data_IF_609844172643
#
_entry.id   IF_609844172643
#
_cell.length_a   1.000
_cell.length_b   1.000
_cell.length_c   1.000
_cell.angle_alpha   90.00
_cell.angle_beta   90.00
_cell.angle_gamma   90.00
#
_symmetry.space_group_name_H-M   'P 1'
#
loop_
_entity.id
_entity.type
_entity.pdbx_description
1 polymer ?
#
# COMPACT_ATOMS: atom_id res chain seq x y z
N UNK A 1 32.13 14.16 -19.05
CA UNK A 1 31.30 13.29 -19.43
C UNK A 1 29.92 14.05 -18.46
N UNK A 2 28.71 14.30 -19.12
CA UNK A 2 27.89 15.32 -18.65
C UNK A 2 26.87 13.68 -17.78
N UNK A 3 26.45 13.92 -16.03
CA UNK A 3 25.81 12.73 -15.67
C UNK A 3 24.51 12.46 -16.29
N UNK A 4 24.62 12.98 -17.86
CA UNK A 4 23.76 12.61 -18.38
C UNK A 4 23.83 10.78 -19.90
N UNK A 5 25.16 11.03 -19.64
CA UNK A 5 25.81 9.88 -20.71
C UNK A 5 25.92 8.37 -19.47
N UNK A 6 26.26 8.91 -18.22
CA UNK A 6 26.36 7.58 -17.28
C UNK A 6 25.05 6.88 -17.22
N UNK A 7 24.47 5.87 -17.31
CA UNK A 7 23.29 4.91 -17.31
C UNK A 7 22.87 5.57 -15.90
N UNK A 8 23.71 4.76 -14.87
CA UNK A 8 23.20 5.30 -13.45
C UNK A 8 25.12 5.44 -13.43
N UNK A 9 25.53 6.66 -12.05
CA UNK A 9 26.90 6.50 -11.85
C UNK A 9 26.90 5.57 -10.48
N UNK A 10 28.12 5.76 -10.31
CA UNK A 10 28.65 4.48 -8.88
C UNK A 10 27.44 5.27 -7.67
N UNK A 11 27.88 6.65 -7.47
CA UNK A 11 26.94 7.06 -6.48
C UNK A 11 25.76 6.82 -6.25
N UNK A 12 25.08 6.13 -7.01
CA UNK A 12 23.54 5.76 -7.58
C UNK A 12 23.42 4.28 -7.20
N UNK A 13 24.36 3.42 -7.24
CA UNK A 13 24.21 2.18 -6.95
C UNK A 13 24.81 1.59 -5.44
N UNK A 14 24.84 0.56 -4.47
CA UNK A 14 24.43 0.05 -3.78
C UNK A 14 26.41 -0.17 -3.10
N UNK A 15 26.61 0.58 -2.26
CA UNK A 15 28.10 -0.22 -2.18
C UNK A 15 28.43 -1.45 -1.48
N UNK A 16 27.46 -2.11 -1.20
CA UNK A 16 27.68 -3.60 -0.87
C UNK A 16 27.07 -4.24 -2.49
N UNK A 17 28.30 -4.78 -3.13
CA UNK A 17 27.77 -5.63 -4.65
C UNK A 17 26.06 -7.29 -4.23
N UNK A 18 26.23 -7.27 -3.33
CA UNK A 18 24.98 -8.14 -2.94
C UNK A 18 23.96 -7.61 -2.50
N UNK A 19 23.53 -6.45 -2.36
CA UNK A 19 22.70 -5.80 -1.96
C UNK A 19 21.89 -4.80 -3.14
N UNK A 20 20.60 -4.75 -2.96
CA UNK A 20 19.96 -3.72 -3.82
C UNK A 20 20.32 -2.32 -3.44
N UNK A 21 20.42 -1.25 -4.14
CA UNK A 21 19.80 -0.18 -3.01
C UNK A 21 18.45 0.51 -3.18
N UNK A 22 17.62 1.00 -1.96
CA UNK A 22 16.35 1.41 -1.91
C UNK A 22 16.52 2.72 -1.90
N UNK A 23 15.87 3.46 -2.86
CA UNK A 23 15.12 5.11 -2.66
C UNK A 23 13.87 5.16 -2.05
N UNK A 24 14.11 5.39 -0.77
CA UNK A 24 13.13 5.87 -0.08
C UNK A 24 13.63 6.65 1.33
N UNK A 25 12.60 6.70 1.96
CA UNK A 25 12.95 7.70 3.55
C UNK A 25 11.69 6.37 4.25
N UNK A 26 12.27 7.01 5.84
CA UNK A 26 11.37 6.29 6.83
C UNK A 26 10.10 6.66 6.75
N UNK A 27 10.10 8.20 6.67
CA UNK A 27 8.06 8.77 6.47
C UNK A 27 7.18 8.26 5.00
N UNK A 28 8.50 7.29 4.16
CA UNK A 28 7.10 6.96 2.67
C UNK A 28 6.13 6.21 3.18
N UNK A 29 5.27 6.64 2.83
CA UNK A 29 3.90 5.29 3.12
C UNK A 29 3.88 4.14 2.60
N UNK A 30 4.63 4.39 0.98
CA UNK A 30 4.40 2.86 -0.10
C UNK A 30 5.81 2.22 0.07
N UNK A 31 6.65 2.79 0.60
CA UNK A 31 7.52 2.07 0.93
C UNK A 31 7.64 0.85 1.73
N UNK A 32 6.61 1.19 3.07
CA UNK A 32 6.94 0.09 3.58
C UNK A 32 6.53 -1.58 3.52
N UNK A 33 5.52 -0.94 2.36
CA UNK A 33 5.30 -2.85 1.67
C UNK A 33 6.90 -3.57 1.54
N UNK A 34 7.80 -2.69 0.65
CA UNK A 34 9.03 -3.45 -0.22
C UNK A 34 10.18 -3.54 0.95
N UNK A 35 10.40 -2.54 2.01
CA UNK A 35 11.22 -2.57 3.29
C UNK A 35 10.85 -3.73 3.64
N UNK A 36 9.69 -4.26 4.03
CA UNK A 36 9.17 -5.11 5.30
C UNK A 36 9.06 -6.52 4.11
N UNK A 37 8.71 -6.55 3.01
CA UNK A 37 9.11 -7.39 2.61
C UNK A 37 10.76 -8.01 2.95
N UNK A 38 11.91 -7.05 2.14
CA UNK A 38 13.18 -7.27 2.03
C UNK A 38 13.51 -8.05 3.51
N UNK A 39 13.24 -7.50 4.53
CA UNK A 39 13.45 -7.68 5.81
C UNK A 39 13.13 -9.22 6.56
N UNK A 40 11.69 -9.22 5.75
CA UNK A 40 11.35 -10.75 6.11
C UNK A 40 12.23 -11.78 5.14
N UNK A 41 12.51 -11.53 4.22
CA UNK A 41 12.99 -12.33 3.08
C UNK A 41 14.46 -12.15 2.91
N UNK A 42 15.02 -11.79 3.98
CA UNK A 42 16.72 -11.91 4.42
C UNK A 42 17.06 -10.93 3.09
N UNK A 43 16.98 -10.14 2.28
CA UNK A 43 16.98 -9.64 1.02
C UNK A 43 18.50 -8.52 1.36
N UNK A 44 19.44 -8.45 1.12
CA UNK A 44 20.46 -7.35 1.67
C UNK A 44 20.14 -6.25 0.18
N UNK A 45 19.74 -4.70 1.53
CA UNK A 45 19.38 -3.88 0.84
C UNK A 45 20.28 -2.63 1.84
N UNK A 46 20.61 -1.59 1.04
CA UNK A 46 20.96 -0.10 1.64
C UNK A 46 19.79 0.63 1.22
N UNK A 47 18.98 1.56 2.36
CA UNK A 47 18.41 2.70 2.19
C UNK A 47 19.29 3.89 2.48
N UNK A 48 18.70 4.76 0.70
CA UNK A 48 19.24 6.08 1.00
C UNK A 48 17.79 7.18 0.17
N UNK A 49 18.11 8.24 0.84
CA UNK A 49 17.01 9.58 0.38
C UNK A 49 17.09 9.83 -0.65
N UNK A 50 16.32 9.68 -1.67
CA UNK A 50 16.12 10.20 -2.89
C UNK A 50 17.08 11.02 -3.85
N UNK A 51 17.03 12.37 -2.66
CA UNK A 51 18.11 13.62 -3.01
C UNK A 51 19.61 13.19 -2.97
N UNK A 52 20.33 13.78 -3.76
CA UNK A 52 19.91 14.53 -5.13
C UNK A 52 19.93 13.78 -6.02
N UNK A 53 19.59 12.68 -6.37
CA UNK A 53 19.42 11.67 -7.56
C UNK A 53 17.78 11.93 -8.10
N UNK A 54 16.84 12.47 -7.29
CA UNK A 54 15.85 12.58 -7.77
C UNK A 54 15.30 13.12 -8.96
N UNK A 55 15.77 13.80 -9.69
CA UNK A 55 15.39 14.12 -11.27
C UNK A 55 16.00 12.97 -12.04
N UNK A 56 17.40 12.87 -11.66
CA UNK A 56 17.75 11.96 -12.64
C UNK A 56 17.29 10.34 -13.08
N UNK A 57 16.37 9.53 -11.81
CA UNK A 57 16.12 8.51 -11.27
C UNK A 57 14.51 9.09 -12.28
N UNK A 58 14.01 10.24 -12.39
CA UNK A 58 13.02 10.33 -12.68
C UNK A 58 12.87 10.30 -14.19
N UNK A 59 13.56 11.43 -15.04
CA UNK A 59 14.36 11.19 -16.26
C UNK A 59 14.36 9.69 -16.94
N UNK A 60 14.86 8.58 -15.98
CA UNK A 60 15.26 7.43 -16.83
C UNK A 60 14.02 6.97 -16.66
N UNK A 61 13.09 6.98 -15.43
CA UNK A 61 11.83 5.74 -15.83
C UNK A 61 10.87 6.75 -16.11
N UNK A 62 10.34 7.73 -16.39
CA UNK A 62 9.62 9.02 -17.20
C UNK A 62 8.80 9.44 -15.56
N UNK A 63 8.70 8.77 -14.53
CA UNK A 63 8.33 9.63 -13.67
C UNK A 63 9.10 8.55 -11.74
N UNK A 64 9.49 9.64 -11.07
CA UNK A 64 9.95 9.44 -9.82
C UNK A 64 9.05 8.98 -9.02
N UNK A 65 9.02 8.04 -8.16
CA UNK A 65 8.47 7.12 -6.53
C UNK A 65 8.95 6.47 -5.63
N UNK A 66 8.93 7.01 -4.68
CA UNK A 66 9.10 5.77 -3.92
C UNK A 66 8.23 4.67 -3.11
N UNK A 67 8.52 3.55 -3.20
CA UNK A 67 10.22 3.38 -2.97
C UNK A 67 10.58 2.92 -4.79
N UNK A 68 11.93 3.36 -4.91
CA UNK A 68 12.67 2.60 -6.23
C UNK A 68 13.90 1.82 -5.58
N UNK A 69 14.03 1.03 -6.17
CA UNK A 69 15.32 -0.33 -5.75
C UNK A 69 16.20 -0.09 -7.13
N UNK A 70 17.60 0.22 -7.17
CA UNK A 70 18.71 -0.31 -7.93
C UNK A 70 19.87 -1.04 -7.78
N UNK A 71 19.85 -1.66 -8.86
CA UNK A 71 20.48 -3.36 -8.67
C UNK A 71 22.01 -2.85 -9.03
N UNK A 72 22.76 -3.72 -8.11
CA UNK A 72 24.16 -3.29 -8.77
C UNK A 72 24.65 -3.65 -10.33
N UNK A 73 24.09 -3.92 -10.93
CA UNK A 73 24.09 -4.02 -12.83
C UNK A 73 23.30 -2.79 -13.31
N UNK A 74 22.86 -2.18 -12.16
CA UNK A 74 22.07 -0.67 -12.82
C UNK A 74 20.73 -1.03 -13.36
N UNK A 75 20.14 -1.78 -13.30
CA UNK A 75 18.50 -2.36 -13.31
C UNK A 75 17.57 -1.55 -11.97
N UNK A 76 16.24 -1.05 -13.08
CA UNK A 76 15.99 -0.16 -11.96
C UNK A 76 14.18 -0.56 -11.24
N UNK A 77 13.72 -0.64 -10.21
CA UNK A 77 12.34 -1.36 -10.56
C UNK A 77 11.88 -0.34 -9.19
N UNK A 78 10.73 0.13 -10.07
CA UNK A 78 10.09 1.46 -9.18
C UNK A 78 8.47 0.33 -8.92
N UNK A 79 8.25 1.34 -7.58
CA UNK A 79 6.83 0.70 -7.25
C UNK A 79 7.04 -0.26 -5.87
N UNK A 80 5.98 -0.23 -4.82
CA UNK A 80 6.69 -1.39 -3.84
C UNK A 80 5.79 -3.15 -4.56
N UNK A 81 4.61 -3.28 -5.18
CA UNK A 81 4.37 -3.97 -5.70
C UNK A 81 5.29 -4.68 -6.36
N UNK A 82 5.41 -4.01 -7.56
CA UNK A 82 6.66 -4.70 -8.70
C UNK A 82 7.85 -4.85 -7.97
N UNK A 83 8.63 -4.33 -7.20
CA UNK A 83 9.16 -4.95 -6.29
C UNK A 83 9.45 -5.84 -5.38
N UNK A 84 7.98 -5.97 -4.86
CA UNK A 84 7.75 -7.61 -3.95
C UNK A 84 7.09 -8.48 -4.89
N UNK A 85 6.83 -8.20 -6.52
CA UNK A 85 6.26 -9.22 -7.22
C UNK A 85 7.68 -10.11 -8.19
N UNK A 86 8.98 -9.03 -7.94
CA UNK A 86 9.98 -9.36 -8.95
C UNK A 86 10.91 -10.75 -7.76
N UNK A 87 10.48 -10.24 -6.47
CA UNK A 87 11.26 -11.17 -5.53
C UNK A 87 10.41 -12.52 -5.17
N UNK A 88 9.23 -11.84 -4.99
CA UNK A 88 7.89 -13.57 -4.99
C UNK A 88 8.81 -14.69 -6.13
N UNK A 89 8.67 -13.78 -7.54
CA UNK A 89 8.87 -15.00 -8.51
C UNK A 89 10.10 -15.51 -8.59
N UNK A 90 11.60 -14.97 -7.86
CA UNK A 90 12.53 -15.69 -7.67
C UNK A 90 13.04 -16.52 -6.48
N UNK A 91 12.08 -16.77 -5.64
CA UNK A 91 11.73 -17.34 -4.02
C UNK A 91 10.74 -18.26 -4.28
N UNK A 92 10.31 -18.34 -5.44
CA UNK A 92 9.10 -19.45 -5.45
C UNK A 92 7.97 -19.25 -4.79
N UNK A 93 7.72 -17.61 -4.28
CA UNK A 93 6.44 -17.29 -4.13
C UNK A 93 5.91 -17.19 -2.37
N UNK A 94 7.17 -16.98 -1.34
CA UNK A 94 7.12 -17.16 -0.01
C UNK A 94 5.75 -16.70 0.46
N UNK A 95 5.34 -15.39 0.06
CA UNK A 95 4.36 -14.90 1.04
C UNK A 95 2.73 -15.19 -0.03
N UNK A 96 2.61 -16.02 -0.86
CA UNK A 96 1.38 -16.34 -0.89
C UNK A 96 1.09 -17.39 -0.51
N UNK A 97 -0.41 -17.57 0.02
CA UNK A 97 -0.73 -19.20 0.93
C UNK A 97 -1.34 -19.57 -0.79
N UNK A 98 -1.15 -21.06 -0.35
CA UNK A 98 -1.31 -22.76 -0.94
C UNK A 98 -2.72 -22.39 -0.89
N UNK A 99 -3.52 -21.89 -0.36
CA UNK A 99 -5.23 -22.03 0.07
C UNK A 99 -5.62 -21.28 -0.99
N UNK A 100 -6.76 -21.14 -1.94
CA UNK A 100 -7.61 -20.17 -2.71
C UNK A 100 -8.28 -19.19 -2.01
N UNK A 101 -8.93 -19.40 -0.91
CA UNK A 101 -9.37 -18.55 -0.44
C UNK A 101 -8.57 -17.63 0.66
N UNK A 102 -7.54 -18.26 1.23
CA UNK A 102 -6.60 -17.75 1.86
C UNK A 102 -5.68 -16.60 0.86
N UNK A 103 -5.19 -17.29 -0.64
CA UNK A 103 -4.81 -16.37 -1.48
C UNK A 103 -5.60 -14.79 -1.73
N UNK A 104 -6.62 -15.23 -2.50
CA UNK A 104 -8.01 -14.20 -2.15
C UNK A 104 -7.71 -13.04 -1.67
N UNK A 105 -7.76 -13.85 -0.37
CA UNK A 105 -7.71 -12.61 1.35
C UNK A 105 -6.52 -11.91 0.95
N UNK A 106 -4.91 -12.39 0.77
CA UNK A 106 -4.17 -11.80 0.80
C UNK A 106 -4.09 -10.73 -0.38
N UNK A 107 -4.68 -11.24 -1.29
CA UNK A 107 -4.03 -10.26 -2.25
C UNK A 107 -5.58 -8.89 -2.30
N UNK A 108 -6.89 -9.58 -1.61
CA UNK A 108 -7.66 -8.57 -0.95
C UNK A 108 -6.81 -7.19 0.00
N UNK A 109 -5.82 -7.98 0.63
CA UNK A 109 -5.75 -7.14 1.66
C UNK A 109 -3.94 -6.20 1.50
N UNK A 110 -3.61 -6.70 0.27
CA UNK A 110 -2.97 -6.09 -0.67
C UNK A 110 -3.24 -5.03 -1.05
N UNK A 111 -4.40 -4.67 -1.58
CA UNK A 111 -5.36 -3.44 -2.01
C UNK A 111 -5.15 -2.96 -1.15
N UNK A 112 -6.23 -3.29 -0.28
CA UNK A 112 -6.66 -2.70 1.24
C UNK A 112 -5.59 -1.65 2.06
N UNK A 113 -4.87 -2.40 2.30
CA UNK A 113 -3.66 -1.61 2.48
C UNK A 113 -2.93 -0.35 1.98
N UNK A 114 -2.95 -0.50 0.68
CA UNK A 114 -2.14 0.39 -0.30
C UNK A 114 -3.12 1.56 -0.34
N UNK A 115 -4.58 1.21 -0.43
CA UNK A 115 -5.87 1.98 -1.22
C UNK A 115 -6.42 2.65 0.31
N UNK A 116 -7.09 1.24 0.86
CA UNK A 116 -7.88 1.08 1.95
C UNK A 116 -7.89 2.27 3.02
N UNK A 117 -6.43 2.36 3.62
CA UNK A 117 -6.11 3.26 4.49
C UNK A 117 -5.12 4.41 3.84
N UNK A 118 -5.12 4.65 3.05
CA UNK A 118 -4.92 6.35 2.67
C UNK A 118 -5.48 7.49 3.36
N UNK A 119 -6.73 7.36 3.19
CA UNK A 119 -6.92 8.35 3.69
C UNK A 119 -7.21 8.91 4.99
N UNK A 120 -7.15 7.62 6.03
CA UNK A 120 -6.40 7.76 7.95
C UNK A 120 -5.25 8.05 7.44
N UNK A 121 -4.49 7.79 7.19
CA UNK A 121 -2.69 7.21 6.87
C UNK A 121 -2.81 9.63 6.48
N UNK A 122 -3.40 10.14 5.85
CA UNK A 122 -2.83 11.55 5.37
C UNK A 122 -4.27 11.97 6.52
N UNK A 123 -4.94 11.97 6.62
CA UNK A 123 -6.19 12.90 8.03
C UNK A 123 -4.85 13.05 8.96
N UNK A 124 -4.43 11.83 9.86
CA UNK A 124 -3.48 11.65 10.84
C UNK A 124 -2.73 12.53 11.08
N UNK A 125 -1.61 12.78 9.58
CA UNK A 125 -0.47 13.21 9.28
C UNK A 125 -0.76 14.44 9.00
N UNK A 126 -2.07 15.31 8.56
CA UNK A 126 -1.36 16.52 8.35
C UNK A 126 -2.98 17.21 8.83
N UNK A 127 -3.40 16.89 9.71
CA UNK A 127 -4.99 17.09 10.87
C UNK A 127 -4.73 17.21 11.86
N UNK A 128 -3.41 17.33 12.60
CA UNK A 128 -3.21 17.52 13.89
C UNK A 128 -1.56 17.92 14.18
N UNK A 129 -1.59 19.05 13.41
CA UNK A 129 -0.31 20.22 13.76
C UNK A 129 0.38 20.37 15.29
N UNK A 130 -0.54 20.48 15.52
CA UNK A 130 -0.54 21.37 16.84
C UNK A 130 0.13 20.17 18.08
N UNK A 131 0.00 18.93 17.76
CA UNK A 131 0.76 17.95 18.79
C UNK A 131 1.81 17.22 17.72
N UNK A 132 2.16 17.55 16.64
CA UNK A 132 3.32 16.61 15.60
C UNK A 132 3.97 17.59 14.90
N UNK A 133 3.84 18.97 14.91
CA UNK A 133 4.08 19.38 14.11
C UNK A 133 6.04 19.79 13.98
N UNK A 134 6.24 19.51 14.80
CA UNK A 134 8.16 19.38 14.72
C UNK A 134 8.40 18.21 14.15
N UNK A 135 8.14 17.15 14.67
CA UNK A 135 8.34 15.67 14.19
C UNK A 135 7.88 15.41 12.34
N UNK A 136 6.94 16.21 12.03
CA UNK A 136 6.76 15.94 10.56
C UNK A 136 7.99 17.29 10.09
N UNK A 137 7.66 18.27 10.70
CA UNK A 137 9.10 19.45 9.77
C UNK A 137 10.29 18.35 9.97
N UNK A 138 10.79 17.69 10.76
CA UNK A 138 11.69 17.49 11.04
C UNK A 138 11.98 16.12 9.56
N UNK A 139 11.07 15.25 9.63
CA UNK A 139 11.04 14.10 8.49
C UNK A 139 10.88 14.67 7.18
N UNK A 140 10.30 15.86 6.72
CA UNK A 140 10.36 16.78 5.78
C UNK A 140 11.59 17.12 5.35
N UNK A 141 11.92 17.82 6.06
CA UNK A 141 13.83 18.58 6.38
C UNK A 141 14.56 17.81 6.05
N UNK A 142 14.26 16.76 6.79
CA UNK A 142 15.86 15.69 6.62
C UNK A 142 16.16 15.16 5.15
N UNK A 143 14.58 15.28 4.82
CA UNK A 143 14.63 14.46 3.41
C UNK A 143 14.68 15.48 2.07
N UNK A 144 14.72 17.30 2.60
CA UNK A 144 15.19 17.92 1.58
C UNK A 144 16.88 18.30 1.68
N UNK A 145 17.24 17.41 2.77
CA UNK A 145 18.90 17.87 2.11
C UNK A 145 18.74 19.27 3.65
N UNK A 146 18.09 19.20 4.78
CA UNK A 146 18.12 20.62 5.78
C UNK A 146 17.11 21.33 5.15
N UNK A 147 16.83 21.41 4.14
CA UNK A 147 16.45 23.08 3.62
C UNK A 147 14.44 22.91 4.55
N UNK A 148 14.50 23.39 5.35
CA UNK A 148 13.30 23.70 6.27
C UNK A 148 11.93 24.67 5.27
N UNK A 149 12.91 25.57 4.97
CA UNK A 149 11.23 26.61 3.99
C UNK A 149 11.06 25.66 2.45
N UNK A 150 11.42 24.59 1.98
CA UNK A 150 10.99 23.74 0.95
C UNK A 150 9.98 22.59 1.85
N UNK A 151 10.92 22.15 2.71
CA UNK A 151 10.01 21.89 3.72
C UNK A 151 8.25 21.64 3.74
N UNK A 152 8.83 23.07 4.43
CA UNK A 152 6.96 23.74 4.35
C UNK A 152 6.19 23.86 3.37
N UNK A 153 6.46 24.64 2.53
CA UNK A 153 6.46 24.42 0.86
C UNK A 153 5.90 23.01 0.48
N UNK A 154 6.53 22.18 0.74
CA UNK A 154 5.89 20.73 0.51
C UNK A 154 4.72 19.97 1.55
N UNK A 155 4.85 20.12 2.50
CA UNK A 155 3.87 19.53 3.91
C UNK A 155 2.79 20.65 3.47
N UNK A 156 2.61 21.94 3.45
CA UNK A 156 1.37 23.17 2.82
C UNK A 156 1.27 22.22 1.37
N UNK A 157 1.99 21.70 0.43
CA UNK A 157 1.28 22.07 -0.77
C UNK A 157 0.20 20.25 -0.47
N UNK A 158 1.17 19.30 0.29
CA UNK A 158 0.37 18.22 0.42
C UNK A 158 -0.99 18.17 1.24
N UNK A 159 -0.91 18.85 2.73
CA UNK A 159 -2.06 18.82 2.94
C UNK A 159 -3.07 19.59 2.72
N UNK A 160 -2.81 21.03 1.52
CA UNK A 160 -3.90 21.93 1.36
C UNK A 160 -4.54 21.13 -0.07
N UNK A 161 -3.75 20.44 -0.98
CA UNK A 161 -4.17 20.04 -2.59
C UNK A 161 -3.91 18.27 -2.71
N UNK A 162 -3.35 17.81 -1.88
CA UNK A 162 -3.00 16.47 -2.02
C UNK A 162 -3.90 15.43 -0.97
N UNK A 163 -3.53 15.51 0.30
CA UNK A 163 -4.70 14.92 0.88
C UNK A 163 -6.06 14.84 0.61
N UNK A 164 -6.96 16.52 -0.06
CA UNK A 164 -7.81 16.21 -0.80
C UNK A 164 -8.47 15.39 -1.40
N UNK A 165 -7.58 15.56 -2.41
CA UNK A 165 -8.42 14.51 -3.11
C UNK A 165 -8.44 12.95 -2.92
N UNK A 166 -7.94 12.61 -1.78
CA UNK A 166 -8.82 11.55 -1.31
C UNK A 166 -9.46 11.62 -0.19
N UNK A 167 -10.15 12.74 -0.52
CA UNK A 167 -11.62 12.87 0.40
C UNK A 167 -11.07 13.12 1.98
N UNK A 168 -9.74 13.54 2.13
CA UNK A 168 -9.16 14.24 3.45
C UNK A 168 -10.05 15.69 3.16
N UNK A 169 -10.93 15.85 4.52
CA UNK A 169 -11.89 17.48 4.42
C UNK A 169 -12.29 17.64 5.67
N UNK A 170 -12.57 18.75 6.44
CA UNK A 170 -12.82 18.78 7.78
C UNK A 170 -14.71 18.18 7.92
N UNK A 171 -15.12 18.04 6.87
CA UNK A 171 -16.52 17.62 6.97
C UNK A 171 -16.91 15.94 6.81
N UNK A 172 -15.19 15.26 6.40
CA UNK A 172 -14.83 13.92 6.32
C UNK A 172 -14.07 13.57 7.71
N UNK A 173 -13.57 14.48 8.79
CA UNK A 173 -12.28 13.70 9.57
C UNK A 173 -13.16 12.83 10.71
N UNK A 174 -14.79 13.30 11.05
CA UNK A 174 -15.38 12.28 12.29
C UNK A 174 -15.38 10.65 11.16
N UNK A 175 -15.66 10.78 10.50
CA UNK A 175 -16.09 9.49 9.60
C UNK A 175 -15.09 8.71 9.35
N UNK A 176 -13.71 9.47 8.84
CA UNK A 176 -12.14 8.84 8.93
C UNK A 176 -11.54 8.32 10.06
N UNK A 177 -12.16 9.01 11.48
CA UNK A 177 -11.02 8.85 12.66
C UNK A 177 -12.55 7.31 13.03
N UNK A 178 -13.41 7.37 12.83
CA UNK A 178 -14.47 6.36 13.11
C UNK A 178 -14.01 5.05 12.67
N UNK A 179 -13.69 5.40 11.05
CA UNK A 179 -13.56 3.99 10.28
C UNK A 179 -12.24 3.45 10.63
N UNK A 180 -11.22 4.13 10.76
CA UNK A 180 -10.01 4.20 11.45
C UNK A 180 -10.18 3.15 12.32
N UNK A 181 -10.65 4.08 13.79
CA UNK A 181 -11.06 3.03 15.27
C UNK A 181 -11.53 2.08 15.05
N UNK A 182 -12.84 1.43 14.08
CA UNK A 182 -13.12 0.67 14.08
C UNK A 182 -12.09 -0.38 13.05
N UNK A 183 -11.38 -0.25 12.49
CA UNK A 183 -10.04 -1.26 11.97
C UNK A 183 -9.61 -1.29 12.99
N UNK A 184 -8.79 -0.58 14.19
CA UNK A 184 -7.61 -0.63 14.73
C UNK A 184 -8.21 -1.94 16.02
N UNK A 185 -9.70 -1.31 16.46
CA UNK A 185 -10.33 -2.81 17.48
C UNK A 185 -10.22 -4.21 17.04
N UNK A 186 -10.53 -4.29 15.65
CA UNK A 186 -10.85 -5.22 14.94
C UNK A 186 -9.27 -6.23 14.01
N UNK A 187 -8.48 -5.52 13.87
CA UNK A 187 -7.08 -5.97 13.39
C UNK A 187 -6.53 -5.94 14.85
N UNK A 188 -6.89 -5.35 15.96
CA UNK A 188 -5.83 -5.56 17.27
C UNK A 188 -6.33 -6.89 18.01
N UNK A 189 -7.64 -7.31 17.91
CA UNK A 189 -8.62 -8.50 18.32
C UNK A 189 -8.14 -9.90 17.39
N UNK A 190 -7.89 -9.25 15.59
CA UNK A 190 -6.93 -10.46 15.01
C UNK A 190 -5.68 -10.91 15.75
N UNK A 191 -5.32 -9.84 15.77
CA UNK A 191 -3.41 -10.08 16.30
C UNK A 191 -3.49 -10.46 17.72
N UNK A 192 -4.84 -10.61 18.50
CA UNK A 192 -4.11 -11.50 19.65
C UNK A 192 -4.15 -12.81 19.62
N UNK A 193 -4.45 -13.84 18.29
CA UNK A 193 -4.68 -14.92 17.77
C UNK A 193 -3.65 -15.47 17.19
N UNK A 194 -3.36 -13.80 15.75
CA UNK A 194 -2.60 -15.01 14.85
C UNK A 194 -1.42 -13.49 14.66
N UNK A 195 -0.05 -13.98 14.54
CA UNK A 195 1.14 -12.78 14.30
C UNK A 195 0.85 -12.28 13.09
N UNK A 196 -0.03 -12.67 12.18
CA UNK A 196 -0.19 -12.45 11.05
C UNK A 196 -1.67 -12.66 10.49
N UNK A 197 -2.13 -11.92 9.04
CA UNK A 197 -3.45 -12.43 8.65
C UNK A 197 -4.07 -13.19 8.57
N UNK A 198 -3.20 -14.47 7.98
CA UNK A 198 -3.34 -15.68 7.51
C UNK A 198 -2.27 -16.86 8.62
N UNK A 199 -2.04 -16.70 9.82
CA UNK A 199 -1.18 -17.45 10.93
C UNK A 199 0.01 -17.27 11.18
N UNK A 200 0.75 -18.21 11.19
CA UNK A 200 2.27 -17.92 11.81
C UNK A 200 3.33 -17.10 10.30
N UNK A 201 2.97 -17.58 9.35
CA UNK A 201 3.42 -16.55 8.50
C UNK A 201 3.04 -15.35 7.80
N UNK A 202 3.68 -14.17 7.17
CA UNK A 202 3.12 -13.27 6.61
C UNK A 202 2.66 -13.41 5.17
N UNK A 203 1.64 -12.58 4.79
CA UNK A 203 1.06 -13.04 3.34
C UNK A 203 1.62 -11.58 2.58
N UNK A 204 0.89 -11.61 1.17
CA UNK A 204 1.23 -10.25 0.56
C UNK A 204 0.42 -9.10 1.47
N UNK A 205 -0.58 -9.42 1.92
CA UNK A 205 -1.53 -8.78 2.91
C UNK A 205 -0.77 -8.13 3.59
N UNK A 206 -0.08 -8.72 4.67
CA UNK A 206 0.59 -7.96 5.62
C UNK A 206 1.57 -7.05 5.12
N UNK A 207 2.66 -7.01 3.73
CA UNK A 207 2.77 -6.50 3.30
C UNK A 207 2.32 -4.72 2.95
N UNK A 208 0.85 -5.50 2.17
CA UNK A 208 0.22 -4.50 1.88
C UNK A 208 0.10 -3.33 2.80
N UNK A 209 -0.33 -3.79 4.15
CA UNK A 209 -1.20 -3.01 5.76
C UNK A 209 0.30 -2.46 5.58
N UNK A 210 1.77 -2.71 5.32
CA UNK A 210 2.69 -1.72 6.05
C UNK A 210 3.22 -0.33 5.63
N UNK A 211 2.52 -0.29 4.41
CA UNK A 211 2.29 1.24 3.61
C UNK A 211 1.67 2.13 4.54
N UNK A 212 0.61 2.49 4.88
CA UNK A 212 -0.01 2.85 5.73
C UNK A 212 0.67 2.98 7.77
N UNK A 213 0.40 1.82 7.77
CA UNK A 213 1.26 1.06 9.05
C UNK A 213 2.56 1.60 9.59
N UNK A 214 3.21 1.43 8.57
CA UNK A 214 4.59 2.08 9.31
C UNK A 214 5.02 3.06 8.76
N UNK A 215 4.76 3.83 7.63
CA UNK A 215 5.47 4.83 7.19
C UNK A 215 4.06 6.36 7.87
N UNK A 216 3.11 6.54 8.40
CA UNK A 216 2.27 6.98 8.55
C UNK A 216 1.46 7.01 10.13
N UNK A 217 0.36 5.72 10.11
CA UNK A 217 -0.04 5.33 11.09
C UNK A 217 0.64 4.82 12.19
N UNK A 218 2.05 4.40 11.79
CA UNK A 218 2.53 3.55 12.87
C UNK A 218 3.52 4.34 13.41
N UNK A 219 3.91 5.50 13.10
CA UNK A 219 5.03 6.55 13.08
C UNK A 219 4.79 8.07 13.55
N UNK A 220 3.95 8.76 12.89
CA UNK A 220 3.46 10.09 13.19
C UNK A 220 3.25 9.46 14.83
N UNK A 221 3.09 10.84 15.95
CA UNK A 221 2.85 10.81 16.95
C UNK A 221 1.55 10.42 17.39
N UNK A 222 0.96 11.41 16.83
CA UNK A 222 -0.90 11.13 17.38
C UNK A 222 -1.33 9.47 16.66
N UNK A 223 -1.39 9.30 15.45
CA UNK A 223 -1.50 7.89 15.32
C UNK A 223 -1.21 6.66 16.37
N UNK A 224 0.52 7.18 16.46
CA UNK A 224 0.93 5.95 16.81
C UNK A 224 0.66 6.08 18.50
N UNK A 225 0.07 6.89 18.87
CA UNK A 225 -0.06 7.11 20.31
C UNK A 225 -1.41 6.19 20.27
N UNK A 226 -1.94 6.30 19.79
CA UNK A 226 -3.85 5.92 19.36
C UNK A 226 -3.40 4.28 19.27
N UNK A 227 -2.26 3.74 18.40
CA UNK A 227 -1.92 2.42 18.35
C UNK A 227 -0.84 1.91 19.74
N UNK A 228 -0.85 2.60 20.55
CA UNK A 228 -0.14 2.45 21.90
C UNK A 228 -1.40 1.85 22.34
N UNK A 229 -1.97 2.77 22.80
CA UNK A 229 -3.12 2.86 23.70
C UNK A 229 -4.28 1.39 23.67
N UNK A 230 -4.77 1.89 22.13
CA UNK A 230 -6.08 1.25 21.89
C UNK A 230 -5.93 -0.09 20.83
N UNK A 231 -4.56 -0.24 19.91
CA UNK A 231 -4.51 -1.39 19.41
C UNK A 231 -2.88 -2.00 19.70
N UNK A 232 -2.59 -2.07 21.16
CA UNK A 232 -1.19 -2.87 20.85
C UNK A 232 -0.85 -3.97 20.52
N UNK A 233 -1.59 -4.92 19.71
CA UNK A 233 -1.06 -5.82 19.59
C UNK A 233 -0.49 -5.44 17.97
N UNK A 234 -1.40 -4.58 17.10
CA UNK A 234 -0.96 -4.24 16.01
C UNK A 234 0.55 -2.86 16.03
N UNK A 235 0.31 -2.08 17.18
CA UNK A 235 2.05 -1.73 17.13
C UNK A 235 2.65 -2.83 17.74
N UNK A 236 3.07 -4.01 17.87
CA UNK A 236 3.94 -5.06 18.35
C UNK A 236 4.15 -5.75 17.11
N UNK A 237 2.63 -5.89 16.22
CA UNK A 237 3.00 -6.36 14.79
C UNK A 237 3.42 -5.40 13.82
N UNK A 238 3.79 -4.21 14.17
CA UNK A 238 4.28 -3.07 13.04
C UNK A 238 6.16 -3.28 13.29
N UNK A 239 6.51 -3.56 14.39
CA UNK A 239 7.83 -3.82 14.56
C UNK A 239 8.24 -5.37 14.17
N UNK A 240 7.21 -6.39 14.33
CA UNK A 240 7.41 -7.74 13.91
C UNK A 240 7.54 -7.96 12.49
N UNK A 241 6.75 -6.74 11.82
CA UNK A 241 6.99 -6.32 10.43
C UNK A 241 8.81 -6.52 10.27
N UNK A 242 9.16 -5.82 10.62
CA UNK A 242 10.57 -4.22 10.71
C UNK A 242 11.63 -5.94 11.03
N UNK A 243 11.18 -6.95 11.24
CA UNK A 243 12.60 -7.76 12.04
C UNK A 243 12.41 -9.33 11.10
N UNK A 244 13.66 -9.52 11.38
CA UNK A 244 14.00 -11.12 10.45
C UNK A 244 12.71 -11.52 10.94
N UNK A 245 12.29 -12.66 10.10
CA UNK A 245 11.78 -14.32 10.14
C UNK A 245 12.43 -15.30 11.03
N UNK A 246 12.49 -15.82 12.46
CA UNK A 246 10.71 -15.99 12.47
C UNK A 246 10.75 -14.67 13.84
N UNK A 247 9.76 -14.06 14.22
CA UNK A 247 9.31 -13.26 15.12
C UNK A 247 7.76 -13.52 15.21
N UNK A 248 7.75 -14.51 16.02
CA UNK A 248 6.41 -15.05 16.76
C UNK A 248 6.65 -15.52 18.44
N UNK A 249 7.60 -15.27 19.38
CA UNK A 249 7.54 -15.43 20.50
C UNK A 249 6.40 -15.17 21.18
N UNK A 250 5.72 -14.54 21.16
CA UNK A 250 4.15 -14.01 21.39
C UNK A 250 3.36 -15.50 21.60
N UNK A 251 3.33 -16.51 20.39
CA UNK A 251 2.64 -17.40 19.64
C UNK A 251 3.51 -18.89 20.00
N UNK A 252 3.83 -18.86 20.63
CA UNK A 252 4.44 -20.48 21.11
C UNK A 252 3.88 -21.38 20.47
N UNK A 253 2.69 -21.89 20.35
CA UNK A 253 2.08 -23.00 19.81
C UNK A 253 1.53 -22.80 18.28
N UNK A 254 2.04 -21.82 17.77
CA UNK A 254 1.75 -22.01 16.54
C UNK A 254 2.62 -21.93 15.14
N UNK A 255 2.44 -22.63 14.37
CA UNK A 255 3.52 -23.41 13.61
C UNK A 255 4.30 -22.02 12.48
N UNK A 256 5.30 -21.57 12.35
CA UNK A 256 5.54 -20.55 11.19
C UNK A 256 4.73 -21.15 9.94
N UNK A 257 4.07 -20.83 9.54
CA UNK A 257 2.96 -21.48 8.13
C UNK A 257 1.92 -20.83 8.28
N UNK A 258 1.08 -20.67 7.06
CA UNK A 258 0.18 -20.03 6.62
C UNK A 258 -1.24 -21.47 7.73
N UNK A 259 -2.15 -21.03 7.63
CA UNK A 259 -3.31 -21.08 8.55
C UNK A 259 -3.58 -23.39 7.59
N UNK A 260 -3.93 -24.29 7.96
CA UNK A 260 -4.17 -25.47 7.27
C UNK A 260 -5.68 -25.32 6.54
N UNK A 261 -5.86 -26.09 5.71
CA UNK A 261 -7.37 -26.51 5.11
C UNK A 261 -7.78 -25.65 4.50
N UNK A 262 -7.00 -24.16 4.08
CA UNK A 262 -7.31 -23.09 3.62
C UNK A 262 -8.50 -22.21 4.29
N UNK A 263 -8.43 -22.07 5.71
CA UNK A 263 -8.83 -21.53 6.78
C UNK A 263 -8.42 -20.11 6.68
N UNK A 264 -9.82 -19.70 6.89
CA UNK A 264 -10.00 -18.13 6.74
C UNK A 264 -10.43 -17.31 8.02
N UNK A 265 -9.50 -16.66 9.17
CA UNK A 265 -10.25 -16.42 10.62
C UNK A 265 -10.89 -15.70 10.31
N UNK A 266 -12.51 -15.90 11.22
CA UNK A 266 -13.87 -15.21 11.69
C UNK A 266 -13.47 -14.09 11.60
N UNK A 267 -12.40 -13.34 12.48
CA UNK A 267 -11.91 -12.19 12.97
C UNK A 267 -11.55 -11.67 11.46
N UNK A 268 -10.74 -12.38 10.35
CA UNK A 268 -10.49 -11.60 8.82
C UNK A 268 -11.48 -11.21 8.47
N UNK A 269 -12.98 -12.44 8.18
CA UNK A 269 -14.20 -11.65 7.70
C UNK A 269 -14.64 -10.54 8.52
N UNK A 270 -14.57 -9.89 9.62
CA UNK A 270 -15.13 -9.48 10.51
C UNK A 270 -14.39 -7.81 10.33
N UNK A 271 -13.06 -8.01 10.05
CA UNK A 271 -12.00 -7.35 9.46
C UNK A 271 -12.45 -6.60 7.66
N UNK A 272 -12.74 -7.52 6.63
CA UNK A 272 -12.95 -6.75 5.12
C UNK A 272 -14.67 -6.93 5.65
N UNK A 273 -15.24 -7.86 5.90
CA UNK A 273 -16.50 -6.31 6.62
C UNK A 273 -16.47 -5.08 7.07
N UNK A 274 -15.45 -4.66 7.62
CA UNK A 274 -15.57 -3.46 8.07
C UNK A 274 -14.70 -2.57 6.99
N UNK A 275 -13.85 -3.04 6.24
CA UNK A 275 -13.31 -2.23 5.37
C UNK A 275 -14.26 -2.17 3.98
N UNK A 276 -15.43 -3.04 3.89
CA UNK A 276 -16.26 -3.27 2.81
C UNK A 276 -17.20 -1.98 3.04
N UNK A 277 -17.27 -1.01 4.17
CA UNK A 277 -18.08 -0.12 4.28
C UNK A 277 -17.76 1.48 3.97
N UNK A 278 -16.41 1.65 3.36
CA UNK A 278 -16.55 2.66 2.67
C UNK A 278 -15.41 2.40 1.44
N UNK A 279 -14.69 1.17 1.52
CA UNK A 279 -13.80 0.96 0.05
C UNK A 279 -14.68 0.28 -1.02
N UNK A 280 -15.64 -0.62 -0.61
CA UNK A 280 -16.88 -0.86 -1.73
C UNK A 280 -17.65 0.39 -2.53
N UNK A 281 -17.90 1.32 -1.33
CA UNK A 281 -18.82 2.47 -2.68
C UNK A 281 -17.66 3.58 -2.85
N UNK A 282 -16.79 3.84 -2.72
CA UNK A 282 -15.39 4.26 -3.01
C UNK A 282 -14.98 3.63 -4.13
N UNK A 283 -15.02 2.29 -4.49
CA UNK A 283 -14.43 1.82 -5.60
C UNK A 283 -15.77 1.96 -6.64
N UNK A 284 -16.89 1.62 -6.36
CA UNK A 284 -17.38 1.76 -7.57
C UNK A 284 -18.04 3.14 -8.03
N UNK A 285 -17.81 4.55 -7.05
CA UNK A 285 -18.10 5.27 -6.88
C UNK A 285 -16.43 5.96 -8.66
N UNK A 286 -15.71 5.53 -7.89
CA UNK A 286 -14.17 5.59 -8.59
C UNK A 286 -14.24 4.87 -10.07
N UNK A 287 -14.71 3.61 -9.98
CA UNK A 287 -14.78 3.03 -11.32
C UNK A 287 -15.50 3.49 -12.50
N UNK A 288 -16.91 4.23 -12.25
CA UNK A 288 -17.76 5.31 -12.85
C UNK A 288 -17.03 6.44 -13.27
N UNK A 289 -15.83 6.99 -12.59
CA UNK A 289 -15.31 8.27 -12.29
C UNK A 289 -14.46 8.28 -13.55
N UNK A 290 -13.83 7.24 -13.42
CA UNK A 290 -12.39 6.79 -14.15
C UNK A 290 -13.16 6.46 -15.71
N UNK A 291 -13.86 5.55 -16.04
CA UNK A 291 -14.75 5.21 -16.94
C UNK A 291 -15.32 6.80 -18.13
N UNK A 292 -15.90 7.40 -17.25
CA UNK A 292 -16.47 8.83 -18.10
C UNK A 292 -14.91 9.36 -18.58
N UNK A 293 -13.81 9.65 -17.28
CA UNK A 293 -12.87 10.34 -18.17
C UNK A 293 -11.88 9.66 -19.19
N UNK A 294 -12.08 8.23 -18.99
CA UNK A 294 -11.50 7.48 -20.67
C UNK A 294 -12.57 7.93 -21.23
N UNK A 295 -13.62 7.98 -21.29
CA UNK A 295 -14.28 8.11 -22.95
C UNK A 295 -14.21 9.39 -23.19
N UNK A 296 -13.77 10.60 -22.61
CA UNK A 296 -13.76 12.11 -22.82
C UNK A 296 -12.30 12.01 -22.60
N UNK A 297 -11.26 11.51 -22.21
CA UNK A 297 -10.04 11.96 -23.00
C UNK A 297 -9.23 11.35 -23.70
N UNK A 298 -9.49 9.45 -23.78
CA UNK A 298 -9.24 8.90 -24.79
C UNK A 298 -7.28 8.65 -25.36
N UNK A 299 -7.10 8.37 -23.58
CA UNK A 299 -5.68 8.29 -23.64
C UNK A 299 -5.21 7.36 -24.80
N UNK A 300 -3.75 7.40 -25.10
CA UNK A 300 -3.59 6.44 -26.30
C UNK A 300 -2.89 4.86 -25.73
N UNK A 301 -2.92 3.89 -26.42
CA UNK A 301 -2.58 2.84 -26.05
C UNK A 301 -1.00 2.97 -25.63
N UNK A 302 -0.48 1.94 -24.53
CA UNK A 302 0.80 2.36 -24.05
C UNK A 302 1.04 3.58 -23.15
N UNK A 303 0.51 4.62 -23.01
CA UNK A 303 0.66 6.01 -23.19
C UNK A 303 0.62 6.04 -21.31
N UNK A 304 1.28 6.70 -20.23
CA UNK A 304 1.37 6.62 -18.73
C UNK A 304 -0.20 6.80 -18.17
N UNK A 305 -0.29 5.95 -17.34
CA UNK A 305 -1.45 6.31 -16.11
C UNK A 305 -1.34 7.27 -15.31
N UNK A 306 -2.35 8.37 -15.43
CA UNK A 306 -2.26 9.31 -14.49
C UNK A 306 -2.32 8.73 -13.34
N UNK A 307 -1.87 9.80 -12.60
CA UNK A 307 -2.17 9.60 -11.21
C UNK A 307 -3.54 9.55 -10.53
N UNK A 308 -4.15 10.41 -11.21
CA UNK A 308 -5.45 10.77 -10.74
C UNK A 308 -6.67 11.21 -12.22
N UNK A 309 -7.29 10.19 -12.24
CA UNK A 309 -7.93 10.00 -13.44
C UNK A 309 -9.48 10.49 -13.33
N UNK A 310 -10.18 11.71 -13.12
CA UNK A 310 -11.95 12.08 -13.04
C UNK A 310 -11.90 12.26 -11.88
N UNK A 311 -13.11 12.62 -11.31
CA UNK A 311 -13.90 12.81 -9.57
C UNK A 311 -15.26 11.77 -9.86
N UNK A 312 -14.92 11.41 -8.46
CA UNK A 312 -16.00 10.61 -7.80
C UNK A 312 -16.23 10.99 -6.22
N UNK A 313 -17.83 10.80 -6.02
CA UNK A 313 -18.52 10.71 -4.87
C UNK A 313 -19.15 9.43 -4.47
N UNK A 314 -18.77 9.76 -2.94
CA UNK A 314 -20.04 8.67 -2.31
C UNK A 314 -20.32 8.75 -0.98
N UNK A 315 -20.96 7.97 -0.52
CA UNK A 315 -22.06 8.29 0.89
C UNK A 315 -21.02 6.86 1.66
N UNK A 316 -20.92 7.56 2.88
CA UNK A 316 -20.64 6.38 4.38
C UNK A 316 -21.18 6.87 5.59
N UNK A 317 -22.59 6.52 5.81
CA UNK A 317 -23.04 6.42 7.11
C UNK A 317 -23.83 8.09 7.12
N UNK A 318 -24.46 8.55 5.67
CA UNK A 318 -24.57 9.39 5.57
C UNK A 318 -23.72 10.63 5.97
N UNK A 319 -22.28 10.68 5.40
CA UNK A 319 -21.28 11.39 4.74
C UNK A 319 -20.74 11.48 3.81
N UNK A 320 -20.92 12.39 2.97
CA UNK A 320 -20.74 12.82 1.82
C UNK A 320 -18.71 12.86 1.26
N UNK A 321 -18.45 11.90 0.71
CA UNK A 321 -17.11 11.64 0.37
C UNK A 321 -16.84 12.21 -1.01
N UNK A 322 -15.60 13.32 -1.17
CA UNK A 322 -15.51 13.35 -2.62
C UNK A 322 -13.89 13.07 -2.67
N UNK A 323 -13.57 11.96 -3.80
CA UNK A 323 -11.98 11.96 -4.23
C UNK A 323 -11.84 11.97 -5.48
N UNK A 324 -10.42 11.94 -6.47
CA UNK A 324 -9.64 11.98 -7.50
C UNK A 324 -9.48 10.88 -7.60
N UNK A 325 -10.22 9.96 -8.44
CA UNK A 325 -9.89 8.36 -8.25
C UNK A 325 -8.77 7.86 -8.84
N UNK A 326 -7.61 6.80 -8.39
CA UNK A 326 -6.39 5.85 -8.72
C UNK A 326 -6.41 5.35 -9.72
N UNK A 327 -6.09 4.87 -11.01
CA UNK A 327 -6.30 3.77 -11.92
C UNK A 327 -5.38 2.98 -10.77
N UNK A 328 -4.45 3.19 -10.15
CA UNK A 328 -3.56 2.20 -9.73
C UNK A 328 -4.77 1.37 -9.01
N UNK A 329 -5.63 1.89 -7.85
CA UNK A 329 -6.77 0.67 -6.83
C UNK A 329 -7.19 -0.24 -7.98
N UNK A 330 -7.27 0.08 -9.09
CA UNK A 330 -8.05 -1.05 -10.73
C UNK A 330 -6.73 -2.09 -10.99
N UNK A 331 -5.68 -1.47 -11.13
CA UNK A 331 -4.38 -2.28 -11.63
C UNK A 331 -4.40 -3.45 -10.51
N UNK A 332 -4.38 -2.86 -8.93
CA UNK A 332 -4.35 -4.01 -7.95
C UNK A 332 -5.21 -4.92 -7.62
N UNK A 333 -6.80 -4.01 -7.82
CA UNK A 333 -7.89 -4.88 -7.94
C UNK A 333 -8.17 -6.31 -9.15
N UNK A 334 -7.53 -5.76 -10.61
CA UNK A 334 -7.49 -6.88 -11.13
C UNK A 334 -6.92 -8.20 -10.96
N UNK A 335 -5.76 -8.07 -9.88
CA UNK A 335 -4.76 -9.44 -9.26
C UNK A 335 -5.67 -10.12 -8.80
N UNK A 336 -7.10 -9.87 -7.93
CA UNK A 336 -8.37 -10.30 -6.67
C UNK A 336 -9.11 -11.05 -8.52
N UNK A 337 -9.58 -10.34 -8.88
CA UNK A 337 -10.41 -10.71 -10.14
C UNK A 337 -9.53 -11.64 -11.00
N UNK A 338 -8.83 -11.93 -11.61
CA UNK A 338 -8.08 -12.90 -11.98
C UNK A 338 -7.96 -14.26 -11.40
N UNK A 339 -7.52 -13.78 -10.33
CA UNK A 339 -7.08 -15.00 -9.41
C UNK A 339 -8.36 -15.77 -8.97
N UNK A 340 -9.90 -15.15 -8.84
CA UNK A 340 -10.96 -16.04 -8.33
C UNK A 340 -11.67 -16.17 -10.42
N UNK A 341 -10.99 -15.95 -11.30
CA UNK A 341 -11.38 -16.65 -12.70
C UNK A 341 -10.81 -17.28 -12.75
N UNK A 342 -9.43 -17.93 -12.53
CA UNK A 342 -9.00 -19.18 -12.79
C UNK A 342 -9.19 -20.32 -11.48
N UNK A 343 -10.32 -20.02 -10.45
CA UNK A 343 -10.67 -21.16 -9.82
C UNK A 343 -11.69 -21.58 -10.73
N UNK A 344 -12.14 -22.91 -10.24
CA UNK A 344 -12.82 -23.85 -10.76
C UNK A 344 -13.43 -25.04 -9.54
N UNK A 345 -14.53 -24.79 -9.62
CA UNK A 345 -15.56 -25.72 -8.84
C UNK A 345 -15.95 -25.48 -7.54
N UNK A 346 -15.66 -26.27 -6.34
CA UNK A 346 -15.90 -25.78 -4.81
C UNK A 346 -14.64 -24.68 -4.44
N UNK A 347 -13.42 -24.29 -5.00
CA UNK A 347 -12.86 -23.83 -5.02
C UNK A 347 -12.89 -22.20 -5.39
N UNK A 348 -13.69 -22.33 -6.37
CA UNK A 348 -14.45 -20.33 -7.08
C UNK A 348 -15.89 -20.39 -5.93
N UNK A 349 -16.73 -20.98 -5.51
CA UNK A 349 -17.84 -21.44 -4.79
C UNK A 349 -17.28 -21.14 -3.68
N UNK A 350 -16.57 -21.48 -3.20
CA UNK A 350 -15.70 -20.90 -1.88
C UNK A 350 -15.16 -19.80 -1.42
N UNK A 351 -14.51 -19.06 -2.29
CA UNK A 351 -13.97 -17.48 -2.35
C UNK A 351 -15.21 -16.31 -2.68
N UNK A 352 -16.14 -17.37 -3.74
CA UNK A 352 -16.92 -16.49 -4.01
C UNK A 352 -17.68 -16.15 -2.50
N UNK A 353 -18.43 -16.95 -2.02
CA UNK A 353 -19.09 -16.98 -1.05
C UNK A 353 -18.63 -16.46 0.32
N UNK A 354 -17.36 -16.48 0.49
CA UNK A 354 -16.26 -15.52 1.17
C UNK A 354 -16.48 -14.34 1.27
N UNK A 355 -16.48 -14.07 -0.27
CA UNK A 355 -16.55 -12.22 -0.47
C UNK A 355 -17.87 -11.93 -0.63
N UNK A 356 -19.01 -12.90 -0.42
CA UNK A 356 -19.98 -12.39 -0.28
C UNK A 356 -21.07 -12.25 1.17
N UNK A 357 -20.07 -13.29 1.83
CA UNK A 357 -19.78 -12.81 3.37
C UNK A 357 -19.56 -11.10 4.12
N UNK A 358 -18.36 -10.88 3.06
CA UNK A 358 -17.79 -10.14 4.00
C UNK A 358 -18.10 -8.89 2.90
N UNK A 359 -19.19 -8.65 2.46
CA UNK A 359 -19.64 -7.60 1.42
C UNK A 359 -18.82 -6.88 0.19
N UNK A 360 -18.13 -7.59 -0.41
CA UNK A 360 -17.16 -7.62 -1.24
C UNK A 360 -17.52 -7.80 -2.35
N UNK A 361 -18.29 -8.35 -2.71
CA UNK A 361 -18.74 -8.97 -4.41
C UNK A 361 -18.65 -8.07 -5.35
N UNK A 362 -19.13 -7.13 -4.53
CA UNK A 362 -19.82 -5.91 -5.68
C UNK A 362 -18.21 -5.18 -6.62
N UNK A 363 -17.28 -5.69 -5.86
CA UNK A 363 -16.27 -4.59 -6.69
C UNK A 363 -15.19 -6.16 -7.36
N UNK A 364 -15.87 -7.28 -7.58
CA UNK A 364 -15.08 -8.12 -8.99
C UNK A 364 -15.72 -7.82 -10.01
N UNK A 365 -16.83 -7.32 -10.19
CA UNK A 365 -16.88 -6.88 -11.87
C UNK A 365 -17.05 -5.54 -12.24
N UNK A 366 -15.97 -4.95 -11.72
CA UNK A 366 -15.54 -3.32 -11.68
C UNK A 366 -14.61 -3.49 -12.80
N UNK A 367 -14.73 -3.81 -14.24
CA UNK A 367 -13.38 -3.81 -14.93
C UNK A 367 -13.53 -2.41 -16.12
N UNK A 368 -12.17 -1.47 -15.61
CA UNK A 368 -12.10 -0.37 -16.42
C UNK A 368 -12.47 -0.49 -17.75
N UNK A 369 -12.72 0.56 -18.81
CA UNK A 369 -13.15 0.45 -20.40
C UNK A 369 -11.67 0.59 -20.81
N UNK A 370 -10.88 0.06 -20.45
CA UNK A 370 -9.31 -0.06 -20.45
C UNK A 370 -8.45 -0.39 -19.48
N UNK A 371 -7.58 -1.91 -19.92
CA UNK A 371 -6.50 -2.39 -18.81
C UNK A 371 -5.72 -1.94 -18.46
N UNK A 372 -5.10 -1.74 -17.35
CA UNK A 372 -3.68 -1.36 -16.77
C UNK A 372 -2.53 -2.21 -16.84
N UNK A 373 -1.69 -1.68 -17.69
CA UNK A 373 -0.70 -3.12 -17.44
C UNK A 373 0.52 -2.21 -17.29
N UNK A 374 1.97 -3.19 -17.18
CA UNK A 374 3.23 -2.11 -16.74
C UNK A 374 4.10 -2.30 -18.56
N UNK A 375 4.78 -1.18 -18.40
CA UNK A 375 6.26 -0.79 -19.65
C UNK A 375 6.89 0.05 -18.81
N UNK A 376 8.28 -0.52 -18.86
CA UNK A 376 9.34 0.64 -18.45
C UNK A 376 9.25 0.85 -17.28
N UNK A 377 8.58 0.69 -15.64
CA UNK A 377 8.49 1.04 -14.85
C UNK A 377 7.34 1.55 -14.88
N UNK A 378 6.31 1.92 -15.56
CA UNK A 378 5.34 2.87 -15.55
C UNK A 378 3.88 1.84 -15.54
N UNK A 379 2.55 2.14 -14.99
CA UNK A 379 1.51 1.84 -15.59
C UNK A 379 1.24 2.03 -16.61
N UNK A 380 0.72 1.76 -17.79
CA UNK A 380 0.28 2.60 -19.19
C UNK A 380 -1.46 1.92 -19.23
N UNK A 381 -1.88 2.47 -20.12
CA UNK A 381 -3.42 2.09 -20.62
C UNK A 381 -2.99 0.71 -21.85
N UNK A 382 -3.66 -0.02 -21.43
CA UNK A 382 -3.85 -1.13 -22.37
C UNK A 382 -5.42 -1.19 -23.04
N UNK A 383 -5.54 -2.17 -24.39
CA UNK A 383 -6.82 -2.43 -24.89
C UNK A 383 -7.74 -3.11 -23.98
#
# INVERSE_FOLDING_TARGET
MSWFDDPIGPAMKPDNPEAVLLYSVAQSMYTGRARSYMIKQGIPYEERAPQPYLYQLGKKMGRFSMPTIVFPDGRIIRDGVAIVDFFEERSGHPAKPPGPCQHIVSLLFDVLGAEGLCRPAMHYRFNFDEEQHDFILYHFTSQMNGDEEHAKKVIAHVSTNVAPQWGVRPSTHAIIEKLYEGFVEKFNAHLTQYPYLLGGKPCLGDFGLMCPLYGHLGRDPVPHRLLQMRGPWIHRWVERMNRPEPDTGEYINLPHSFLQDDEVPETIIELLTHFALDFVPETIASHSGINRWLEENKPAIGTQCERYAGEAEFDVEGTSIHVCPQPFRFYLLERVQSAIQVLKGSDQADALALLDTCNMTAVLDLKLDRNIGRANNLEVWLD
#
